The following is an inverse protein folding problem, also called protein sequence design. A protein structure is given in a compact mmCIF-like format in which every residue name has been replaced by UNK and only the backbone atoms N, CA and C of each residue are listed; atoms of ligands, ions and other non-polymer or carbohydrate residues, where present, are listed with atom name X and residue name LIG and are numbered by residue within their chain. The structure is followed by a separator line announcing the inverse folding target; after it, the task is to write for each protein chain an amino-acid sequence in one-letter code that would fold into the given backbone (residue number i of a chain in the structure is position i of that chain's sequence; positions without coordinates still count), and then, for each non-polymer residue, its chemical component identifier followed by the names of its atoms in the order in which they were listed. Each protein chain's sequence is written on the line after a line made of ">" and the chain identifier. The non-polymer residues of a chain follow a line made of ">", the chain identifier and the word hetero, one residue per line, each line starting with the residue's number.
data_IF_746688964187
#
_entry.id   IF_746688964187
#
_cell.length_a   1.000
_cell.length_b   1.000
_cell.length_c   1.000
_cell.angle_alpha   90.00
_cell.angle_beta   90.00
_cell.angle_gamma   90.00
#
_symmetry.space_group_name_H-M   'P 1'
#
loop_
_entity.id
_entity.type
_entity.pdbx_description
1 polymer ?
#
# COMPACT_ATOMS: atom_id res chain seq x y z
N UNK A 1 36.23 -11.29 59.26
CA UNK A 1 35.96 -12.33 57.87
C UNK A 1 34.84 -13.55 57.95
N UNK A 2 34.08 -13.06 57.93
CA UNK A 2 32.73 -14.22 58.17
C UNK A 2 32.76 -15.11 56.67
N UNK A 3 33.37 -16.35 56.74
CA UNK A 3 33.29 -16.59 55.15
C UNK A 3 31.68 -17.11 54.98
N UNK A 4 31.28 -16.17 53.32
CA UNK A 4 30.11 -17.19 53.42
C UNK A 4 29.76 -18.29 53.00
N UNK A 5 29.15 -19.23 53.29
CA UNK A 5 29.04 -20.54 53.00
C UNK A 5 28.84 -20.39 50.91
N UNK A 6 29.37 -21.76 50.67
CA UNK A 6 29.44 -21.96 49.20
C UNK A 6 28.08 -21.60 48.60
N UNK A 7 26.93 -21.79 49.16
CA UNK A 7 25.46 -22.11 48.70
C UNK A 7 24.93 -20.72 48.73
N UNK A 8 26.02 -19.52 49.62
CA UNK A 8 24.98 -18.15 49.35
C UNK A 8 25.62 -17.58 48.24
N UNK A 9 26.94 -17.54 48.32
CA UNK A 9 27.40 -17.15 46.67
C UNK A 9 26.80 -17.96 45.30
N UNK A 10 26.59 -19.10 45.24
CA UNK A 10 25.24 -19.83 44.49
C UNK A 10 24.53 -19.10 44.30
N UNK A 11 23.65 -18.38 44.93
CA UNK A 11 22.50 -17.75 45.34
C UNK A 11 22.62 -16.27 44.47
N UNK A 12 23.51 -15.70 45.02
CA UNK A 12 23.99 -14.48 44.71
C UNK A 12 24.56 -14.44 43.60
N UNK A 13 25.12 -15.25 42.80
CA UNK A 13 25.64 -15.77 41.15
C UNK A 13 24.11 -15.37 40.71
N UNK A 14 23.08 -16.46 40.88
CA UNK A 14 21.92 -16.58 40.34
C UNK A 14 21.16 -15.20 40.07
N UNK A 15 21.08 -14.46 41.32
CA UNK A 15 20.71 -13.52 41.46
C UNK A 15 21.20 -12.09 40.34
N UNK A 16 22.73 -12.14 40.05
CA UNK A 16 23.34 -11.35 39.14
C UNK A 16 23.40 -11.64 37.62
N UNK A 17 22.90 -13.04 37.73
CA UNK A 17 22.88 -13.64 36.21
C UNK A 17 21.31 -12.92 36.00
N UNK A 18 19.99 -13.03 37.16
CA UNK A 18 18.91 -12.03 36.85
C UNK A 18 18.94 -10.56 36.22
N UNK A 19 19.56 -10.22 37.05
CA UNK A 19 19.95 -8.69 37.20
C UNK A 19 20.38 -8.56 35.83
N UNK A 20 21.85 -9.07 35.00
CA UNK A 20 22.07 -8.83 34.22
C UNK A 20 20.96 -8.86 33.19
N UNK A 21 20.44 -9.91 32.85
CA UNK A 21 18.94 -10.30 32.19
C UNK A 21 18.14 -9.57 32.18
N UNK A 22 17.44 -8.62 33.14
CA UNK A 22 17.16 -7.36 32.86
C UNK A 22 17.56 -6.35 32.67
N UNK A 23 18.48 -6.21 32.85
CA UNK A 23 19.48 -5.00 32.70
C UNK A 23 19.66 -4.63 30.66
N UNK A 24 19.92 -6.46 30.17
CA UNK A 24 19.95 -6.35 28.89
C UNK A 24 18.03 -5.89 28.37
N UNK A 25 17.49 -6.56 28.66
CA UNK A 25 16.13 -6.29 28.36
C UNK A 25 16.26 -4.67 28.72
N UNK A 26 16.31 -3.95 29.50
CA UNK A 26 16.03 -2.43 29.55
C UNK A 26 16.71 -1.80 28.84
N UNK A 27 18.23 -2.17 28.07
CA UNK A 27 18.75 -1.57 26.85
C UNK A 27 18.41 -2.00 25.75
N UNK A 28 17.22 -2.89 25.08
CA UNK A 28 16.89 -3.62 24.75
C UNK A 28 15.85 -2.69 24.04
N UNK A 29 14.71 -2.31 25.21
CA UNK A 29 13.56 -1.64 25.11
C UNK A 29 13.98 0.18 24.88
N UNK A 30 15.53 0.56 25.42
CA UNK A 30 15.51 1.61 25.41
C UNK A 30 15.96 2.41 24.07
N UNK A 31 16.55 1.06 22.87
CA UNK A 31 17.15 1.21 22.09
C UNK A 31 15.96 1.12 21.16
N UNK A 32 15.25 0.56 20.93
CA UNK A 32 13.83 0.31 20.55
C UNK A 32 12.94 1.59 20.86
N UNK A 33 12.85 2.46 22.26
CA UNK A 33 12.40 3.81 22.25
C UNK A 33 13.22 5.15 21.05
N UNK A 34 14.57 5.18 21.07
CA UNK A 34 15.53 5.76 20.67
C UNK A 34 15.20 5.94 19.54
N UNK A 35 14.63 4.88 18.55
CA UNK A 35 15.13 4.07 17.41
C UNK A 35 13.21 4.65 16.78
N UNK A 36 12.15 4.84 17.55
CA UNK A 36 11.20 5.39 17.36
C UNK A 36 11.00 6.55 17.56
N UNK A 37 11.50 7.12 18.47
CA UNK A 37 12.04 8.98 18.64
C UNK A 37 12.80 9.71 17.26
N UNK A 38 13.52 8.71 17.07
CA UNK A 38 13.94 8.67 15.76
C UNK A 38 13.43 8.70 14.52
N UNK A 39 12.87 7.85 14.01
CA UNK A 39 11.67 7.54 12.91
C UNK A 39 10.46 8.63 13.27
N UNK A 40 10.20 9.24 14.72
CA UNK A 40 9.28 10.41 14.37
C UNK A 40 9.78 11.45 14.12
N UNK A 41 10.99 11.97 14.68
CA UNK A 41 11.56 13.30 14.62
C UNK A 41 12.42 13.47 12.86
N UNK A 42 12.45 12.32 12.37
CA UNK A 42 12.26 12.57 10.82
C UNK A 42 11.46 12.37 9.98
N UNK A 43 10.32 11.91 10.81
CA UNK A 43 9.00 12.48 10.19
C UNK A 43 8.48 13.58 10.13
N UNK A 44 8.86 13.97 10.99
CA UNK A 44 8.09 15.39 11.36
C UNK A 44 8.62 16.58 11.19
N UNK A 45 10.37 16.33 11.00
CA UNK A 45 10.85 16.99 9.52
C UNK A 45 10.90 16.81 8.31
N UNK A 46 10.42 15.50 7.95
CA UNK A 46 9.83 15.68 6.74
C UNK A 46 8.66 15.91 6.06
N UNK A 47 7.63 16.38 7.27
CA UNK A 47 6.61 16.81 7.16
C UNK A 47 6.32 18.13 6.79
N UNK A 48 7.40 18.91 7.46
CA UNK A 48 7.83 20.54 7.84
C UNK A 48 8.28 20.57 6.49
N UNK A 49 9.64 19.92 5.87
CA UNK A 49 10.35 20.25 4.73
C UNK A 49 9.19 20.17 3.44
N UNK A 50 7.78 19.31 3.79
CA UNK A 50 7.22 18.80 2.46
C UNK A 50 6.15 20.32 2.57
N UNK A 51 5.77 20.87 3.79
CA UNK A 51 5.05 22.39 3.95
C UNK A 51 5.95 23.30 3.41
N UNK A 52 6.83 23.36 3.87
CA UNK A 52 8.17 24.23 3.11
C UNK A 52 8.02 24.81 2.21
N UNK A 53 8.57 23.23 1.07
CA UNK A 53 8.54 23.12 -0.23
C UNK A 53 7.43 23.18 -0.62
N UNK A 54 5.98 22.83 0.01
CA UNK A 54 4.64 23.22 -0.95
C UNK A 54 4.03 25.14 -0.80
N UNK A 55 4.72 25.48 0.39
CA UNK A 55 4.87 27.13 0.80
C UNK A 55 5.10 27.25 -0.43
N UNK A 56 6.66 27.29 -0.59
CA UNK A 56 7.80 27.42 -1.91
C UNK A 56 7.51 27.72 -3.27
N UNK A 57 6.59 26.74 -3.65
CA UNK A 57 5.81 26.12 -4.90
C UNK A 57 5.14 27.17 -4.93
N UNK A 58 4.12 27.13 -3.56
CA UNK A 58 2.58 28.56 -4.15
C UNK A 58 3.37 29.60 -4.39
N UNK A 59 4.06 29.99 -3.87
CA UNK A 59 5.08 31.65 -3.88
C UNK A 59 5.59 31.92 -5.17
N UNK A 60 6.22 30.41 -5.80
CA UNK A 60 6.36 30.47 -7.38
C UNK A 60 5.70 30.90 -8.10
N UNK A 61 4.64 30.01 -7.63
CA UNK A 61 3.04 30.04 -8.62
C UNK A 61 2.89 31.26 -8.92
N UNK A 62 2.39 32.19 -7.50
CA UNK A 62 1.83 33.60 -7.88
C UNK A 62 3.06 34.23 -8.23
N UNK A 63 4.46 34.35 -7.98
CA UNK A 63 5.37 35.04 -8.74
C UNK A 63 4.82 34.79 -9.65
N UNK A 64 4.99 33.50 -10.66
CA UNK A 64 4.64 33.59 -12.08
C UNK A 64 3.87 34.14 -13.14
N UNK A 65 2.49 33.82 -11.70
CA UNK A 65 1.15 34.58 -12.60
C UNK A 65 1.18 36.30 -12.05
N UNK A 66 1.47 36.73 -11.17
CA UNK A 66 2.25 38.53 -11.17
C UNK A 66 3.11 38.43 -12.29
N UNK A 67 4.21 38.15 -12.91
CA UNK A 67 5.13 38.63 -14.03
C UNK A 67 3.98 37.99 -15.23
N UNK A 68 3.28 37.19 -15.45
CA UNK A 68 2.43 37.11 -16.51
C UNK A 68 1.31 37.93 -16.64
N UNK A 69 1.27 38.96 -15.27
CA UNK A 69 0.01 39.95 -15.78
C UNK A 69 0.53 41.06 -15.50
N UNK A 70 2.22 41.48 -14.91
CA UNK A 70 2.74 42.04 -15.03
C UNK A 70 2.87 42.64 -17.03
N UNK A 71 3.31 41.24 -17.48
CA UNK A 71 3.42 41.46 -19.05
C UNK A 71 2.75 41.17 -19.99
N UNK A 72 1.55 41.22 -19.60
CA UNK A 72 0.17 41.06 -20.23
C UNK A 72 -0.43 42.44 -19.84
N UNK A 73 0.02 43.42 -18.66
CA UNK A 73 0.10 44.65 -18.60
C UNK A 73 0.50 45.25 -19.68
N UNK A 74 2.29 45.24 -20.06
CA UNK A 74 2.83 45.85 -20.93
C UNK A 74 2.77 45.34 -22.12
N UNK A 75 2.19 44.19 -22.59
CA UNK A 75 1.69 44.01 -23.64
C UNK A 75 0.30 45.06 -24.23
N UNK A 76 -0.76 44.98 -23.17
CA UNK A 76 -1.93 45.95 -23.40
C UNK A 76 -1.14 47.48 -23.25
N UNK A 77 -0.62 47.65 -22.67
CA UNK A 77 0.11 49.04 -22.84
C UNK A 77 1.05 49.18 -24.26
N UNK A 78 1.45 48.52 -24.60
CA UNK A 78 2.52 48.64 -25.91
C UNK A 78 1.07 48.17 -27.76
N UNK A 79 0.41 47.54 -26.80
CA UNK A 79 -0.94 48.06 -28.14
C UNK A 79 -1.66 49.10 -28.16
N UNK A 80 -1.89 49.82 -26.87
CA UNK A 80 -1.97 50.94 -27.04
C UNK A 80 -1.35 52.25 -27.52
N UNK A 81 -0.36 52.17 -27.25
CA UNK A 81 0.74 52.59 -27.96
C UNK A 81 0.95 52.49 -29.74
N UNK A 82 1.17 51.52 -29.85
CA UNK A 82 1.63 50.99 -31.40
C UNK A 82 -0.64 51.48 -32.27
N UNK A 83 -1.06 51.72 -31.65
CA UNK A 83 -2.31 51.98 -32.62
C UNK A 83 -2.72 53.68 -32.68
N UNK A 84 -2.06 54.20 -31.90
CA UNK A 84 -1.96 55.73 -32.10
C UNK A 84 -0.80 55.89 -33.57
N UNK A 85 0.38 54.97 -33.54
CA UNK A 85 1.04 55.78 -34.76
C UNK A 85 0.63 55.33 -35.99
N UNK A 86 -0.27 54.12 -36.32
CA UNK A 86 -0.44 53.66 -37.44
C UNK A 86 -1.84 54.65 -38.53
N UNK A 87 -1.97 55.90 -37.69
CA UNK A 87 -2.84 56.60 -39.09
C UNK A 87 -2.56 57.74 -39.86
N UNK A 88 -1.34 57.24 -40.76
CA UNK A 88 -0.89 57.33 -41.55
C UNK A 88 0.34 56.30 -42.14
N UNK A 89 -0.44 56.46 -43.75
CA UNK A 89 0.13 55.55 -44.53
C UNK A 89 -0.39 53.95 -44.36
N UNK A 90 -0.56 53.25 -45.51
CA UNK A 90 -0.21 53.34 -46.75
C UNK A 90 -1.63 52.54 -47.82
N UNK A 91 -2.45 52.69 -48.56
CA UNK A 91 -2.60 51.72 -49.72
C UNK A 91 -1.37 51.27 -50.19
N UNK A 92 -1.47 50.15 -50.50
CA UNK A 92 -0.78 48.97 -51.75
C UNK A 92 -1.44 47.53 -51.04
N UNK A 93 -2.04 47.45 -52.76
CA UNK A 93 -2.71 46.31 -53.40
C UNK A 93 -1.90 44.97 -53.51
N UNK A 94 -2.23 43.99 -53.40
CA UNK A 94 -1.51 42.90 -53.54
C UNK A 94 -1.47 41.97 -54.37
N UNK A 95 -0.48 41.48 -54.57
CA UNK A 95 -0.58 40.39 -56.17
C UNK A 95 0.42 39.35 -55.54
N UNK A 96 -0.75 38.30 -55.93
CA UNK A 96 -0.35 36.94 -55.66
C UNK A 96 0.93 36.25 -56.43
N UNK A 97 1.28 35.53 -55.29
CA UNK A 97 2.61 35.03 -54.94
C UNK A 97 2.35 33.36 -56.46
N UNK A 98 3.04 33.79 -57.61
CA UNK A 98 3.30 32.52 -58.97
C UNK A 98 4.75 31.99 -58.42
N UNK A 99 4.80 30.53 -58.85
CA UNK A 99 5.95 29.61 -58.97
C UNK A 99 7.26 29.88 -60.08
N UNK A 100 8.11 30.22 -59.44
CA UNK A 100 9.56 30.37 -60.54
C UNK A 100 9.55 28.98 -61.01
N UNK A 101 9.36 28.81 -62.07
CA UNK A 101 10.38 27.43 -63.13
C UNK A 101 11.70 28.14 -63.48
N UNK A 102 12.60 27.62 -63.13
CA UNK A 102 13.95 28.01 -64.23
C UNK A 102 13.79 28.17 -65.21
N UNK A 103 14.55 29.05 -65.55
CA UNK A 103 14.36 28.59 -67.53
C UNK A 103 15.84 28.26 -67.59
N UNK A 104 16.06 27.57 -68.74
CA UNK A 104 17.42 26.90 -68.99
C UNK A 104 17.95 27.59 -69.93
N UNK A 105 19.35 27.73 -69.85
CA UNK A 105 20.35 28.29 -70.03
C UNK A 105 20.44 27.98 -71.83
N UNK A 106 20.04 29.33 -72.54
CA UNK A 106 19.58 29.00 -74.48
C UNK A 106 21.17 30.12 -74.48
N UNK A 107 22.13 29.21 -75.04
CA UNK A 107 23.48 29.84 -75.63
C UNK A 107 22.97 30.63 -77.11
N UNK A 108 23.47 31.76 -77.35
CA UNK A 108 22.80 31.92 -78.40
C UNK A 108 24.64 32.35 -79.35
N UNK A 109 24.26 32.17 -80.48
CA UNK A 109 24.97 32.04 -81.59
C UNK A 109 25.18 33.46 -82.23
N UNK A 110 26.38 34.45 -82.33
CA UNK A 110 25.89 35.80 -83.06
C UNK A 110 25.64 35.80 -84.02
N UNK A 111 24.70 36.28 -84.40
CA UNK A 111 24.72 37.34 -85.60
C UNK A 111 25.31 39.14 -85.76
N UNK A 112 26.18 38.76 -86.83
CA UNK A 112 27.00 39.83 -87.20
C UNK A 112 25.70 40.97 -87.23
N UNK A 113 25.58 42.35 -86.93
CA UNK A 113 24.60 43.27 -87.74
C UNK A 113 25.66 44.72 -86.97
N UNK A 114 26.81 44.81 -88.56
CA UNK A 114 27.21 46.17 -88.84
C UNK A 114 26.27 47.25 -88.08
N UNK A 115 26.54 48.08 -87.14
CA UNK A 115 26.75 49.15 -86.87
C UNK A 115 27.34 50.10 -86.45
N UNK A 116 27.32 51.05 -86.83
CA UNK A 116 28.45 52.31 -86.18
C UNK A 116 28.81 51.95 -84.11
N UNK A 117 29.83 52.42 -84.07
CA UNK A 117 30.28 52.73 -82.67
C UNK A 117 28.98 53.77 -82.26
N UNK A 118 27.98 53.82 -82.04
CA UNK A 118 27.66 54.85 -80.70
C UNK A 118 28.32 55.31 -80.16
N UNK A 119 29.06 56.64 -80.30
CA UNK A 119 29.56 56.67 -78.95
C UNK A 119 28.24 57.38 -77.86
N UNK A 120 28.50 56.31 -76.73
CA UNK A 120 27.05 56.02 -75.99
C UNK A 120 27.76 57.86 -75.31
N UNK A 121 26.37 58.17 -74.93
CA UNK A 121 26.44 59.54 -74.55
C UNK A 121 26.99 59.69 -73.12
N UNK A 122 27.81 60.44 -72.72
CA UNK A 122 28.61 60.47 -71.10
C UNK A 122 27.45 60.42 -70.45
N UNK A 123 27.21 59.20 -69.71
CA UNK A 123 25.98 58.62 -68.76
C UNK A 123 25.86 59.81 -67.76
N UNK A 124 24.95 60.63 -67.60
CA UNK A 124 25.09 61.45 -66.63
C UNK A 124 25.32 61.19 -64.83
N UNK A 125 25.88 62.33 -64.38
CA UNK A 125 26.64 61.86 -63.05
C UNK A 125 25.48 61.48 -62.12
N UNK A 126 24.24 61.53 -62.78
CA UNK A 126 23.00 61.10 -61.70
C UNK A 126 22.49 59.93 -61.94
N UNK A 127 22.73 59.37 -63.46
CA UNK A 127 22.47 57.97 -63.71
C UNK A 127 23.76 57.18 -63.08
N UNK A 128 25.08 57.39 -63.06
CA UNK A 128 26.08 56.77 -62.49
C UNK A 128 25.84 56.84 -60.97
N UNK A 129 24.93 57.29 -60.43
CA UNK A 129 24.73 57.57 -58.90
C UNK A 129 23.76 56.61 -58.92
N UNK A 130 22.84 56.80 -59.63
CA UNK A 130 21.70 55.42 -59.52
C UNK A 130 22.21 54.27 -59.76
N UNK A 131 22.64 53.99 -60.66
CA UNK A 131 23.68 52.49 -61.14
C UNK A 131 23.85 52.30 -59.29
N UNK A 132 25.31 53.03 -58.97
CA UNK A 132 26.26 52.54 -57.61
C UNK A 132 25.20 52.73 -56.74
N UNK A 133 23.70 53.44 -56.45
CA UNK A 133 23.26 53.18 -55.07
C UNK A 133 22.26 51.43 -55.53
N UNK A 134 22.07 51.30 -56.91
CA UNK A 134 21.19 50.15 -57.08
C UNK A 134 22.78 49.01 -57.12
N UNK A 135 23.82 49.23 -57.45
CA UNK A 135 25.01 48.08 -57.07
C UNK A 135 25.24 47.92 -55.44
N UNK A 136 25.16 49.32 -54.50
CA UNK A 136 25.15 49.45 -53.23
C UNK A 136 23.79 48.50 -52.76
N UNK A 137 22.74 48.51 -53.29
CA UNK A 137 21.36 47.97 -53.00
C UNK A 137 21.43 46.39 -53.02
N UNK A 138 21.73 46.17 -53.93
CA UNK A 138 22.46 44.19 -54.23
C UNK A 138 22.94 43.79 -53.62
N UNK A 139 24.42 44.85 -53.51
CA UNK A 139 25.45 44.09 -52.72
C UNK A 139 25.57 44.06 -51.02
N UNK A 140 24.28 44.75 -50.58
CA UNK A 140 23.88 44.90 -49.45
C UNK A 140 22.83 43.64 -48.87
N UNK A 141 22.26 43.64 -49.91
CA UNK A 141 20.69 42.13 -49.63
C UNK A 141 21.90 41.04 -50.14
N UNK A 142 22.76 41.05 -50.92
CA UNK A 142 23.65 39.82 -50.68
C UNK A 142 24.19 39.40 -49.83
N UNK A 143 24.99 40.90 -49.20
CA UNK A 143 25.37 40.86 -47.77
C UNK A 143 24.63 40.06 -46.84
N UNK A 144 23.59 40.51 -46.51
CA UNK A 144 22.21 40.32 -45.66
C UNK A 144 21.97 38.44 -46.00
N UNK A 145 21.79 38.48 -47.28
CA UNK A 145 21.63 37.05 -47.19
C UNK A 145 22.45 36.32 -46.96
N UNK A 146 23.58 36.44 -47.30
CA UNK A 146 25.12 35.56 -46.24
C UNK A 146 25.32 35.77 -45.22
N UNK A 147 24.99 36.56 -44.66
CA UNK A 147 24.80 36.73 -43.33
C UNK A 147 23.81 35.92 -42.54
N UNK A 148 22.32 35.81 -43.03
CA UNK A 148 21.18 34.96 -42.61
C UNK A 148 21.70 33.61 -43.19
N UNK A 149 22.82 33.03 -43.75
CA UNK A 149 22.85 31.21 -44.34
C UNK A 149 23.63 31.31 -43.53
N UNK A 150 24.88 31.62 -43.11
CA UNK A 150 25.91 31.79 -41.87
C UNK A 150 25.31 31.60 -40.73
N UNK A 151 24.35 32.63 -40.13
CA UNK A 151 23.47 32.47 -39.01
C UNK A 151 23.11 31.13 -39.08
N UNK A 152 22.46 30.42 -39.65
CA UNK A 152 21.49 29.34 -40.05
C UNK A 152 23.31 28.32 -39.74
N UNK A 153 23.78 28.29 -40.45
CA UNK A 153 24.61 27.15 -40.54
C UNK A 153 25.46 27.62 -38.94
N UNK A 154 25.68 28.43 -38.63
CA UNK A 154 26.15 28.54 -37.04
C UNK A 154 25.05 27.50 -36.31
N UNK A 155 24.09 28.04 -36.13
CA UNK A 155 23.02 27.36 -35.22
C UNK A 155 22.59 25.73 -35.61
N UNK A 156 22.91 25.60 -37.01
CA UNK A 156 23.05 23.88 -37.25
C UNK A 156 24.46 23.42 -36.79
N UNK A 157 25.84 23.98 -36.98
CA UNK A 157 26.91 23.72 -36.38
C UNK A 157 26.67 23.51 -34.88
N UNK A 158 25.84 24.59 -34.04
CA UNK A 158 25.66 24.44 -32.57
C UNK A 158 24.92 23.11 -31.90
N UNK A 159 24.13 22.84 -32.74
CA UNK A 159 23.03 22.17 -32.30
C UNK A 159 23.84 20.25 -32.80
N UNK A 160 24.97 20.41 -33.49
CA UNK A 160 25.78 19.16 -33.57
C UNK A 160 26.69 19.24 -32.66
N UNK A 161 27.20 20.29 -32.21
CA UNK A 161 27.81 20.65 -31.17
C UNK A 161 27.26 20.28 -29.86
N UNK A 162 26.35 20.78 -29.23
CA UNK A 162 25.41 20.37 -28.44
C UNK A 162 25.31 18.48 -28.25
N UNK A 163 25.06 17.98 -29.37
CA UNK A 163 24.64 16.52 -29.39
C UNK A 163 25.88 15.94 -29.17
N UNK A 164 26.82 16.16 -29.57
CA UNK A 164 28.15 15.65 -29.47
C UNK A 164 28.76 15.73 -28.11
N UNK A 165 28.53 16.78 -27.41
CA UNK A 165 28.78 16.77 -26.21
C UNK A 165 28.21 15.96 -25.31
N UNK A 166 26.54 16.18 -25.35
CA UNK A 166 25.49 15.34 -24.50
C UNK A 166 25.93 13.67 -24.85
N UNK A 167 26.52 13.39 -26.20
CA UNK A 167 26.68 11.74 -26.46
C UNK A 167 28.73 11.42 -25.99
N UNK A 168 29.06 12.86 -25.59
CA UNK A 168 30.10 12.51 -24.50
C UNK A 168 30.16 12.24 -23.43
N UNK A 169 28.90 13.24 -22.30
CA UNK A 169 28.36 13.23 -21.30
C UNK A 169 27.56 11.57 -21.19
N UNK A 170 26.91 11.37 -21.82
CA UNK A 170 26.11 9.84 -21.73
C UNK A 170 27.57 8.77 -22.08
N UNK A 171 28.58 8.40 -22.93
CA UNK A 171 29.49 7.83 -22.81
C UNK A 171 29.97 7.43 -21.61
N UNK A 172 30.45 8.98 -20.78
CA UNK A 172 31.20 8.95 -19.54
C UNK A 172 30.28 8.23 -18.73
N UNK A 173 29.42 8.83 -18.85
CA UNK A 173 28.15 8.06 -17.53
C UNK A 173 28.20 6.57 -17.82
N UNK A 174 27.96 5.87 -19.08
CA UNK A 174 27.88 5.05 -19.38
C UNK A 174 29.63 4.24 -18.61
N UNK A 175 30.04 4.42 -19.13
CA UNK A 175 31.82 3.92 -18.31
C UNK A 175 31.57 4.02 -17.01
N UNK A 176 31.00 5.12 -16.25
CA UNK A 176 30.93 5.07 -14.48
C UNK A 176 30.07 4.06 -14.32
N UNK A 177 28.65 3.42 -15.23
CA UNK A 177 27.82 2.78 -14.46
C UNK A 177 28.62 1.54 -14.52
N UNK A 178 29.15 1.09 -15.91
CA UNK A 178 29.96 -0.08 -16.19
C UNK A 178 30.67 -0.44 -15.24
N UNK A 179 31.89 0.76 -15.08
CA UNK A 179 33.11 0.04 -13.84
C UNK A 179 31.38 0.45 -12.34
N UNK A 180 30.57 0.86 -12.02
CA UNK A 180 29.83 0.60 -10.72
C UNK A 180 29.43 -0.66 -10.56
N UNK A 181 28.58 -1.14 -11.80
CA UNK A 181 27.72 -1.93 -11.83
C UNK A 181 28.41 -3.55 -12.18
N UNK A 182 29.18 -3.27 -12.88
CA UNK A 182 30.06 -4.50 -12.85
C UNK A 182 31.61 -4.77 -12.42
N UNK A 183 32.03 -4.25 -12.46
CA UNK A 183 33.70 -4.32 -12.72
C UNK A 183 33.86 -4.06 -10.63
N UNK A 184 33.00 -3.30 -9.97
CA UNK A 184 33.28 -3.04 -8.36
C UNK A 184 32.41 -4.32 -8.20
N UNK A 185 31.44 -5.14 -8.84
CA UNK A 185 30.47 -6.05 -7.56
C UNK A 185 32.23 -7.69 -8.34
N UNK A 186 32.50 -7.54 -9.51
CA UNK A 186 33.50 -8.46 -10.08
C UNK A 186 35.00 -8.92 -8.70
N UNK A 187 35.13 -7.09 -8.51
CA UNK A 187 36.55 -6.86 -7.78
C UNK A 187 36.11 -7.51 -6.27
N UNK A 188 34.77 -7.26 -5.84
CA UNK A 188 34.49 -7.71 -4.46
C UNK A 188 34.79 -9.19 -4.61
N UNK A 189 34.02 -10.13 -5.55
CA UNK A 189 34.23 -11.62 -5.52
C UNK A 189 35.51 -12.14 -6.73
N UNK A 190 36.75 -12.28 -6.14
CA UNK A 190 37.88 -12.18 -7.03
C UNK A 190 37.60 -13.83 -7.58
N UNK A 191 36.61 -14.73 -6.97
CA UNK A 191 36.66 -16.07 -7.63
C UNK A 191 35.45 -16.12 -8.44
N UNK A 192 34.45 -15.00 -8.75
CA UNK A 192 33.47 -14.97 -9.41
C UNK A 192 33.94 -14.47 -10.67
N UNK A 193 34.53 -15.02 -11.67
CA UNK A 193 34.94 -14.23 -13.30
C UNK A 193 33.88 -13.22 -13.89
N UNK A 194 33.79 -12.46 -13.86
CA UNK A 194 32.79 -11.49 -14.34
C UNK A 194 32.14 -12.70 -15.95
N UNK A 195 30.63 -12.58 -15.47
CA UNK A 195 29.96 -13.83 -16.66
C UNK A 195 29.40 -12.89 -17.76
N UNK A 196 29.24 -13.51 -19.27
CA UNK A 196 29.16 -12.29 -20.16
C UNK A 196 27.41 -12.86 -19.69
N UNK A 197 26.51 -13.36 -19.21
CA UNK A 197 25.23 -13.19 -18.61
C UNK A 197 24.81 -11.91 -17.81
N UNK A 198 26.06 -11.59 -16.94
CA UNK A 198 25.74 -10.50 -16.02
C UNK A 198 26.05 -9.28 -17.05
N UNK A 199 26.63 -8.97 -18.25
CA UNK A 199 26.58 -8.42 -19.13
C UNK A 199 25.31 -7.93 -20.07
N UNK A 200 25.04 -9.52 -20.27
CA UNK A 200 23.85 -9.48 -21.37
C UNK A 200 22.70 -8.70 -19.81
N UNK A 201 22.38 -9.64 -18.56
CA UNK A 201 21.53 -8.90 -17.76
C UNK A 201 21.54 -7.50 -17.90
N UNK A 202 22.69 -6.58 -17.60
CA UNK A 202 22.46 -5.31 -17.33
C UNK A 202 22.07 -4.99 -19.26
N UNK A 203 22.71 -4.97 -20.06
CA UNK A 203 22.43 -4.41 -21.02
C UNK A 203 20.59 -4.73 -21.57
N UNK A 204 20.24 -5.83 -20.86
CA UNK A 204 18.83 -5.95 -20.91
C UNK A 204 17.69 -4.77 -19.83
N UNK A 205 18.43 -4.94 -19.08
CA UNK A 205 17.78 -3.65 -18.00
C UNK A 205 18.01 -1.94 -18.46
N UNK A 206 19.25 -1.95 -19.00
CA UNK A 206 19.36 -0.94 -19.90
C UNK A 206 18.67 -0.24 -20.84
N UNK A 207 18.28 -1.30 -21.99
CA UNK A 207 17.31 -1.37 -23.26
C UNK A 207 15.79 -0.95 -22.51
N UNK A 208 15.40 -1.85 -21.52
CA UNK A 208 14.34 -1.78 -20.66
C UNK A 208 14.27 -0.34 -20.21
N UNK A 209 14.90 0.34 -19.80
CA UNK A 209 15.10 1.27 -18.92
C UNK A 209 14.71 2.53 -19.93
N UNK A 210 15.59 2.65 -21.11
CA UNK A 210 15.80 3.19 -22.37
C UNK A 210 14.80 3.12 -23.49
N UNK A 211 13.82 2.13 -23.63
CA UNK A 211 12.61 1.87 -24.22
C UNK A 211 11.52 2.33 -23.53
N UNK A 212 11.36 2.78 -22.07
CA UNK A 212 10.14 2.78 -21.11
C UNK A 212 10.48 4.97 -21.25
N UNK A 213 11.62 5.20 -21.38
CA UNK A 213 11.81 6.38 -21.85
C UNK A 213 11.89 7.38 -22.92
N UNK A 214 11.66 6.27 -24.00
CA UNK A 214 11.20 6.86 -25.25
C UNK A 214 10.03 6.76 -25.59
N UNK A 215 9.14 5.75 -25.01
CA UNK A 215 7.68 5.56 -24.82
C UNK A 215 7.19 7.05 -24.23
N UNK A 216 8.06 7.20 -23.21
CA UNK A 216 7.46 8.60 -22.60
C UNK A 216 7.64 10.04 -23.09
N UNK A 217 8.82 9.76 -23.83
CA UNK A 217 9.20 11.21 -24.66
C UNK A 217 8.20 11.03 -25.85
N UNK A 218 7.92 9.70 -26.20
CA UNK A 218 6.91 9.44 -27.63
C UNK A 218 5.49 10.13 -27.15
N UNK A 219 4.81 10.09 -26.45
CA UNK A 219 3.83 10.25 -25.55
C UNK A 219 3.81 12.01 -24.96
N UNK A 220 4.55 12.26 -24.81
CA UNK A 220 5.06 14.61 -24.56
C UNK A 220 5.11 14.97 -26.06
N UNK A 221 5.73 14.22 -26.80
CA UNK A 221 5.76 14.54 -28.34
C UNK A 221 4.63 14.29 -28.78
N UNK A 222 3.86 13.57 -28.99
CA UNK A 222 2.33 13.91 -29.47
C UNK A 222 1.53 14.50 -28.50
N UNK A 223 1.47 14.55 -27.16
CA UNK A 223 0.79 15.72 -26.75
C UNK A 223 0.88 16.81 -27.08
N UNK A 224 2.37 17.20 -27.42
CA UNK A 224 2.85 18.82 -27.83
C UNK A 224 2.13 18.83 -29.22
N UNK A 225 2.11 17.83 -29.86
CA UNK A 225 1.21 18.00 -31.37
C UNK A 225 0.34 18.30 -31.36
N UNK A 226 -0.75 17.74 -30.21
CA UNK A 226 -2.24 18.14 -30.35
C UNK A 226 -2.17 19.03 -30.14
N UNK A 227 -1.31 19.67 -28.71
CA UNK A 227 -1.36 21.57 -28.28
C UNK A 227 -1.03 22.09 -29.06
N UNK A 228 -0.10 21.70 -30.37
CA UNK A 228 0.13 23.09 -31.42
C UNK A 228 -0.79 22.71 -32.24
N UNK A 229 -1.67 21.89 -32.72
CA UNK A 229 -2.61 21.61 -33.45
C UNK A 229 -3.62 22.28 -33.23
N UNK A 230 -3.99 22.38 -31.97
CA UNK A 230 -5.09 22.74 -30.98
C UNK A 230 -5.02 24.61 -30.67
N UNK A 231 -3.71 24.57 -31.09
CA UNK A 231 -3.51 26.40 -31.06
C UNK A 231 -3.48 26.52 -31.81
N UNK A 232 -2.94 26.15 -33.12
CA UNK A 232 -3.25 26.78 -34.63
C UNK A 232 -4.82 26.54 -34.83
N UNK A 233 -5.35 25.58 -34.79
CA UNK A 233 -7.01 25.72 -34.62
C UNK A 233 -7.61 27.12 -33.93
N UNK A 234 -7.20 27.23 -32.98
CA UNK A 234 -7.61 27.99 -32.14
C UNK A 234 -7.20 29.94 -32.61
N UNK A 235 -6.47 29.93 -33.35
CA UNK A 235 -5.73 31.39 -34.00
C UNK A 235 -6.42 30.87 -35.44
N UNK A 236 -6.75 30.06 -35.80
CA UNK A 236 -7.75 30.24 -37.10
C UNK A 236 -8.72 30.66 -37.14
N UNK A 237 -10.09 30.13 -35.84
CA UNK A 237 -11.14 30.07 -35.11
C UNK A 237 -11.50 31.33 -34.76
N UNK A 238 -10.26 31.94 -33.91
CA UNK A 238 -10.17 33.51 -33.71
C UNK A 238 -10.30 34.41 -34.48
N UNK A 239 -9.49 34.37 -35.94
CA UNK A 239 -9.91 34.78 -36.40
C UNK A 239 -10.89 35.14 -37.46
N UNK A 240 -11.56 34.01 -38.03
CA UNK A 240 -12.68 33.98 -37.98
C UNK A 240 -13.81 34.20 -37.47
N UNK A 241 -13.68 34.36 -35.79
CA UNK A 241 -14.70 34.91 -34.80
C UNK A 241 -14.52 36.51 -34.75
N UNK A 242 -13.41 36.56 -34.98
CA UNK A 242 -13.18 38.38 -34.38
C UNK A 242 -13.99 38.95 -35.81
N UNK A 243 -13.82 37.97 -37.15
CA UNK A 243 -15.08 38.93 -38.09
C UNK A 243 -16.03 39.06 -37.67
N UNK A 244 -16.97 37.55 -36.69
CA UNK A 244 -18.27 37.46 -36.65
C UNK A 244 -18.87 37.76 -35.41
N UNK A 245 -18.29 38.03 -34.02
CA UNK A 245 -18.35 38.47 -32.98
C UNK A 245 -18.54 39.74 -32.29
N UNK A 246 -19.57 39.99 -31.80
CA UNK A 246 -19.99 41.31 -30.93
C UNK A 246 -19.23 41.00 -29.87
N UNK A 247 -19.39 42.50 -28.99
CA UNK A 247 -19.17 42.42 -27.66
C UNK A 247 -20.38 41.85 -26.91
N UNK A 248 -21.84 42.20 -27.02
CA UNK A 248 -22.49 41.59 -26.65
C UNK A 248 -22.31 39.93 -26.37
N UNK A 249 -22.19 38.69 -27.56
CA UNK A 249 -21.70 37.47 -27.43
C UNK A 249 -20.62 36.90 -26.57
N UNK A 250 -19.32 38.33 -26.56
CA UNK A 250 -18.45 37.75 -25.40
C UNK A 250 -19.15 37.73 -24.00
N UNK A 251 -19.89 38.62 -23.86
CA UNK A 251 -20.45 38.83 -22.36
C UNK A 251 -21.28 37.81 -21.86
N UNK A 252 -21.99 37.63 -22.87
CA UNK A 252 -22.68 36.39 -22.68
C UNK A 252 -22.48 34.76 -22.91
N UNK A 253 -20.96 34.67 -23.60
CA UNK A 253 -20.48 33.23 -23.20
C UNK A 253 -19.49 33.60 -22.20
N UNK A 254 -19.46 34.54 -21.25
CA UNK A 254 -18.44 34.92 -20.30
C UNK A 254 -19.81 34.45 -19.02
N UNK A 255 -20.97 34.92 -19.19
CA UNK A 255 -21.89 34.53 -18.16
C UNK A 255 -21.96 33.17 -18.03
N UNK A 256 -22.62 32.15 -19.56
CA UNK A 256 -22.57 31.35 -19.56
C UNK A 256 -21.20 30.10 -19.14
N UNK A 257 -20.44 30.52 -19.47
CA UNK A 257 -18.88 30.05 -18.70
C UNK A 257 -19.06 30.08 -16.97
N UNK A 258 -19.25 31.08 -16.57
CA UNK A 258 -19.06 31.38 -15.02
C UNK A 258 -20.73 30.63 -14.24
N UNK A 259 -21.66 30.60 -14.93
CA UNK A 259 -22.76 29.43 -14.78
C UNK A 259 -22.02 27.74 -14.67
N UNK A 260 -21.52 27.42 -16.00
CA UNK A 260 -21.29 26.25 -16.25
C UNK A 260 -20.26 25.67 -15.33
N UNK A 261 -19.20 26.20 -14.67
CA UNK A 261 -18.16 26.35 -13.88
C UNK A 261 -18.59 26.30 -11.80
N UNK A 262 -19.81 27.08 -12.21
CA UNK A 262 -20.40 27.10 -11.03
C UNK A 262 -20.89 25.34 -10.69
N UNK A 263 -21.69 25.40 -11.93
CA UNK A 263 -22.52 23.99 -12.19
C UNK A 263 -21.48 22.64 -11.38
N UNK A 264 -20.37 22.84 -12.77
CA UNK A 264 -18.92 21.38 -12.39
C UNK A 264 -18.71 21.59 -10.80
N UNK A 265 -18.32 22.67 -10.19
CA UNK A 265 -17.55 22.66 -8.57
C UNK A 265 -18.81 22.17 -7.90
N UNK A 266 -20.38 22.36 -7.52
CA UNK A 266 -21.32 22.07 -7.32
C UNK A 266 -21.37 20.09 -7.40
N UNK A 267 -21.21 19.80 -8.67
CA UNK A 267 -21.60 18.56 -8.84
C UNK A 267 -19.87 17.56 -8.38
N UNK A 268 -18.62 18.55 -8.23
CA UNK A 268 -17.63 17.90 -7.87
C UNK A 268 -17.64 17.80 -6.35
N UNK A 269 -18.06 18.64 -5.46
CA UNK A 269 -18.50 18.77 -4.40
C UNK A 269 -19.69 17.18 -4.02
N UNK A 270 -20.52 17.47 -4.86
CA UNK A 270 -21.08 16.21 -4.75
C UNK A 270 -20.77 14.65 -4.70
N UNK A 271 -19.46 14.64 -6.06
CA UNK A 271 -19.08 13.57 -6.16
C UNK A 271 -17.84 13.10 -4.59
N UNK A 272 -17.26 14.46 -4.43
CA UNK A 272 -16.48 14.05 -3.34
C UNK A 272 -17.30 13.83 -2.63
N UNK A 273 -18.74 14.18 -2.08
CA UNK A 273 -19.21 13.71 -0.72
C UNK A 273 -19.84 12.01 -1.26
N UNK A 274 -20.10 11.55 -2.08
CA UNK A 274 -20.34 10.01 -2.43
C UNK A 274 -18.96 9.27 -2.18
N UNK A 275 -17.94 10.05 -2.79
CA UNK A 275 -16.71 9.38 -2.42
C UNK A 275 -16.32 9.01 -1.11
N UNK A 276 -16.86 9.76 -0.43
CA UNK A 276 -16.55 9.99 1.17
C UNK A 276 -17.49 8.44 2.22
N UNK A 277 -19.12 9.19 1.11
CA UNK A 277 -19.57 8.31 2.21
C UNK A 277 -19.08 6.36 1.66
N UNK A 278 -18.97 6.32 0.26
CA UNK A 278 -18.36 5.03 -0.10
C UNK A 278 -16.97 4.55 0.77
N UNK A 279 -15.91 5.66 0.93
CA UNK A 279 -15.24 5.48 1.54
C UNK A 279 -15.65 4.94 3.10
N UNK A 280 -16.18 5.04 3.81
CA UNK A 280 -17.04 5.23 5.06
C UNK A 280 -17.64 3.96 4.94
N UNK A 281 -18.34 3.85 4.27
CA UNK A 281 -19.45 2.57 4.26
C UNK A 281 -17.84 1.20 3.76
N UNK A 282 -17.57 1.06 3.09
CA UNK A 282 -16.13 0.14 3.03
C UNK A 282 -15.18 0.28 4.14
N UNK A 283 -14.61 1.15 4.77
CA UNK A 283 -14.67 1.24 6.16
C UNK A 283 -15.69 0.20 6.87
N UNK A 284 -16.69 0.57 7.47
CA UNK A 284 -17.50 -0.14 8.06
C UNK A 284 -17.81 -1.44 7.92
N UNK A 285 -17.73 -1.66 6.91
CA UNK A 285 -17.66 -3.22 6.10
C UNK A 285 -16.86 -4.52 6.00
N UNK A 286 -15.40 -3.47 6.29
CA UNK A 286 -14.04 -4.24 6.42
C UNK A 286 -14.14 -4.69 8.08
N UNK A 287 -14.99 -3.27 8.92
CA UNK A 287 -14.85 -3.93 10.32
C UNK A 287 -15.81 -5.03 10.53
N UNK A 288 -17.04 -4.73 9.94
CA UNK A 288 -17.95 -5.65 10.08
C UNK A 288 -17.14 -7.25 9.87
N UNK A 289 -16.64 -7.28 8.74
CA UNK A 289 -16.11 -8.80 7.87
C UNK A 289 -15.59 -9.23 9.32
N UNK A 290 -14.34 -8.23 9.82
CA UNK A 290 -13.35 -8.60 10.72
C UNK A 290 -14.17 -9.04 12.08
N UNK A 291 -14.93 -8.52 12.63
CA UNK A 291 -15.77 -8.91 13.95
C UNK A 291 -16.24 -10.14 13.79
N UNK A 292 -17.19 -10.58 12.16
CA UNK A 292 -17.38 -11.56 11.69
C UNK A 292 -16.49 -13.38 11.64
N UNK A 293 -15.27 -12.72 11.27
CA UNK A 293 -14.34 -13.32 11.14
C UNK A 293 -14.01 -13.73 12.64
N UNK A 294 -13.64 -13.13 13.78
CA UNK A 294 -12.97 -13.68 14.83
C UNK A 294 -14.40 -14.31 15.46
N UNK A 295 -15.63 -13.68 15.30
CA UNK A 295 -16.85 -14.51 15.97
C UNK A 295 -16.56 -16.27 15.48
N UNK A 296 -16.85 -16.41 13.63
CA UNK A 296 -16.83 -17.80 13.24
C UNK A 296 -15.63 -18.15 13.95
N UNK A 297 -13.96 -17.95 13.93
CA UNK A 297 -13.08 -18.21 14.33
C UNK A 297 -13.13 -18.96 15.97
N UNK A 298 -13.69 -17.91 16.86
CA UNK A 298 -14.25 -18.42 18.39
C UNK A 298 -14.91 -19.70 18.20
N UNK A 299 -16.20 -19.42 17.73
CA UNK A 299 -17.12 -20.71 17.56
C UNK A 299 -16.19 -22.05 16.78
N UNK A 300 -15.36 -21.66 16.07
CA UNK A 300 -14.52 -22.83 15.95
C UNK A 300 -13.72 -23.61 17.06
N UNK A 301 -12.84 -22.47 17.84
CA UNK A 301 -12.52 -23.55 18.73
C UNK A 301 -13.55 -23.63 19.82
N UNK A 302 -14.63 -23.44 19.97
CA UNK A 302 -15.38 -23.82 20.97
C UNK A 302 -16.04 -25.37 20.54
N UNK A 303 -16.29 -25.44 18.71
CA UNK A 303 -16.44 -26.70 18.81
C UNK A 303 -15.57 -27.59 18.71
N UNK A 304 -14.48 -27.48 18.80
CA UNK A 304 -13.08 -28.10 19.02
C UNK A 304 -12.79 -28.60 20.38
N UNK A 305 -13.26 -27.30 21.24
CA UNK A 305 -13.42 -28.11 22.76
C UNK A 305 -14.31 -28.61 23.18
N UNK A 306 -15.62 -28.80 22.59
CA UNK A 306 -16.87 -29.50 22.71
C UNK A 306 -16.29 -30.94 22.16
N UNK A 307 -15.81 -31.05 20.84
CA UNK A 307 -14.82 -32.39 20.43
C UNK A 307 -13.81 -33.05 21.40
N UNK A 308 -13.32 -32.46 22.16
CA UNK A 308 -12.10 -32.97 23.36
C UNK A 308 -12.64 -33.17 24.09
N UNK A 309 -13.34 -32.63 24.91
CA UNK A 309 -13.92 -32.42 26.21
C UNK A 309 -15.16 -33.81 26.16
N UNK A 310 -15.75 -34.04 24.73
CA UNK A 310 -17.07 -35.24 24.93
C UNK A 310 -16.37 -36.49 25.59
N UNK A 311 -15.48 -36.62 25.05
CA UNK A 311 -14.83 -38.10 25.28
C UNK A 311 -14.40 -38.27 26.75
N UNK A 312 -13.62 -37.18 27.40
CA UNK A 312 -13.28 -37.40 28.63
C UNK A 312 -14.23 -37.43 29.66
N UNK A 313 -15.52 -36.49 29.39
CA UNK A 313 -16.99 -37.19 30.39
C UNK A 313 -17.10 -38.08 30.33
N UNK A 314 -16.85 -38.86 28.87
CA UNK A 314 -17.56 -40.32 29.02
C UNK A 314 -16.75 -40.92 29.58
N UNK A 315 -15.14 -41.23 29.49
CA UNK A 315 -14.52 -41.92 30.53
C UNK A 315 -14.90 -41.37 32.35
N UNK A 316 -14.84 -40.36 32.48
CA UNK A 316 -15.19 -39.82 34.34
C UNK A 316 -16.58 -40.41 34.08
N UNK A 317 -17.59 -40.73 33.17
CA UNK A 317 -19.05 -40.81 33.70
C UNK A 317 -19.18 -42.37 33.84
N UNK A 318 -17.71 -43.15 33.24
CA UNK A 318 -17.98 -44.65 32.99
C UNK A 318 -17.04 -44.97 34.78
N UNK A 319 -15.89 -44.44 35.10
CA UNK A 319 -15.15 -44.52 36.26
C UNK A 319 -16.32 -43.89 37.79
N UNK A 320 -17.24 -43.13 37.52
CA UNK A 320 -17.72 -42.60 38.87
C UNK A 320 -19.37 -43.36 38.78
N UNK A 321 -19.71 -44.58 37.49
CA UNK A 321 -20.48 -45.37 37.62
C UNK A 321 -19.90 -46.41 38.48
N UNK A 322 -18.92 -46.71 38.02
CA UNK A 322 -18.03 -48.05 38.91
C UNK A 322 -17.67 -47.73 40.24
N UNK A 323 -17.34 -46.66 40.53
CA UNK A 323 -16.78 -46.26 41.98
C UNK A 323 -18.19 -46.46 42.78
N UNK A 324 -19.38 -45.70 42.51
CA UNK A 324 -20.85 -45.83 42.50
C UNK A 324 -21.52 -47.57 43.21
N UNK A 325 -21.11 -47.94 42.03
CA UNK A 325 -21.39 -49.81 42.33
C UNK A 325 -20.36 -50.97 43.60
N UNK A 326 -19.11 -50.29 43.80
CA UNK A 326 -17.90 -50.60 44.62
C UNK A 326 -18.92 -49.31 45.98
N UNK A 327 -19.07 -48.32 45.65
CA UNK A 327 -19.73 -47.80 47.42
C UNK A 327 -21.05 -48.19 47.72
N UNK A 328 -21.84 -49.12 46.95
CA UNK A 328 -23.21 -49.63 47.12
C UNK A 328 -22.68 -51.26 47.97
N UNK A 329 -22.01 -51.89 47.27
CA UNK A 329 -21.30 -53.11 47.87
C UNK A 329 -20.67 -53.11 49.31
N UNK A 330 -20.08 -51.97 49.28
CA UNK A 330 -19.80 -51.88 50.65
C UNK A 330 -20.20 -51.21 51.65
N UNK A 331 -21.45 -50.46 51.72
CA UNK A 331 -22.71 -50.31 52.11
C UNK A 331 -23.63 -51.73 52.82
N UNK A 332 -23.71 -52.31 51.79
CA UNK A 332 -24.17 -53.66 51.60
C UNK A 332 -23.27 -54.44 52.94
N UNK A 333 -22.08 -54.67 52.58
CA UNK A 333 -21.45 -55.37 53.69
C UNK A 333 -21.24 -54.67 54.84
N UNK A 334 -21.54 -53.54 54.95
CA UNK A 334 -21.36 -52.64 56.32
C UNK A 334 -22.71 -53.00 57.47
N UNK A 335 -23.76 -52.88 56.51
CA UNK A 335 -25.01 -53.51 57.04
C UNK A 335 -25.34 -54.39 57.03
N UNK A 336 -25.00 -55.89 56.71
CA UNK A 336 -24.55 -57.18 56.70
C UNK A 336 -23.87 -57.04 58.47
N UNK A 337 -22.73 -56.25 58.20
CA UNK A 337 -21.92 -56.60 59.03
C UNK A 337 -22.65 -56.34 60.86
N UNK A 338 -23.45 -54.97 60.78
CA UNK A 338 -24.21 -54.24 61.30
C UNK A 338 -25.27 -55.13 62.35
N UNK A 339 -26.22 -55.85 61.22
CA UNK A 339 -27.22 -56.96 60.86
C UNK A 339 -26.84 -58.09 62.06
N UNK A 340 -25.59 -58.36 62.01
CA UNK A 340 -24.53 -59.58 62.26
C UNK A 340 -24.21 -59.00 63.55
N UNK A 341 -24.07 -58.00 63.98
CA UNK A 341 -24.13 -57.66 65.22
C UNK A 341 -25.07 -57.33 66.75
N UNK A 342 -26.16 -57.49 65.84
CA UNK A 342 -27.22 -57.51 66.66
C UNK A 342 -28.17 -58.58 67.06
N UNK A 343 -27.38 -59.79 67.95
CA UNK A 343 -27.71 -61.08 68.73
C UNK A 343 -26.09 -61.16 69.74
N UNK A 344 -26.10 -61.40 70.87
CA UNK A 344 -24.98 -61.49 71.56
C UNK A 344 -24.37 -62.46 71.45
N UNK A 345 -23.26 -62.16 71.47
CA UNK A 345 -22.12 -62.48 72.69
C UNK A 345 -21.06 -60.96 72.90
N UNK A 346 -20.86 -60.61 74.32
CA UNK A 346 -20.02 -60.02 74.30
C UNK A 346 -18.56 -60.00 73.56
N UNK A 347 -18.41 -58.67 73.25
CA UNK A 347 -16.97 -58.79 72.87
C UNK A 347 -15.76 -58.96 73.38
N UNK A 348 -14.52 -59.90 73.52
CA UNK A 348 -13.72 -60.02 74.48
C UNK A 348 -12.90 -58.81 73.68
N UNK A 349 -12.13 -57.98 74.89
CA UNK A 349 -11.59 -56.88 74.84
C UNK A 349 -10.71 -56.32 73.58
N UNK A 350 -9.93 -57.48 73.22
CA UNK A 350 -9.44 -57.59 72.19
C UNK A 350 -10.01 -57.34 70.76
N UNK A 351 -11.33 -58.15 70.95
CA UNK A 351 -11.93 -57.29 69.66
C UNK A 351 -12.71 -56.07 69.88
N UNK A 352 -13.09 -56.02 70.75
CA UNK A 352 -13.51 -53.85 71.37
C UNK A 352 -12.72 -53.52 70.72
N UNK A 353 -11.21 -53.93 71.16
CA UNK A 353 -10.13 -52.92 70.67
C UNK A 353 -10.08 -52.68 69.25
N UNK A 354 -9.77 -53.99 68.34
CA UNK A 354 -9.94 -54.30 66.68
C UNK A 354 -11.34 -53.19 66.17
N UNK A 355 -12.74 -53.28 66.57
CA UNK A 355 -13.95 -52.75 66.03
C UNK A 355 -13.04 -50.76 66.53
N UNK A 356 -12.87 -50.73 67.70
CA UNK A 356 -12.46 -49.25 67.95
C UNK A 356 -11.42 -48.96 66.79
N UNK A 357 -10.53 -49.41 66.45
CA UNK A 357 -9.57 -49.21 65.75
C UNK A 357 -10.26 -49.16 64.24
N UNK A 358 -10.99 -50.20 63.82
CA UNK A 358 -11.52 -50.57 62.64
C UNK A 358 -12.82 -49.24 62.33
N UNK A 359 -13.34 -48.67 63.52
CA UNK A 359 -14.72 -47.75 63.68
C UNK A 359 -13.26 -46.07 63.28
N UNK A 360 -12.33 -46.38 63.73
CA UNK A 360 -11.62 -45.40 63.79
C UNK A 360 -11.31 -44.96 62.35
N UNK A 361 -10.43 -45.98 61.27
CA UNK A 361 -10.18 -46.31 60.19
C UNK A 361 -11.64 -45.96 59.13
N UNK A 362 -12.27 -46.17 59.52
CA UNK A 362 -13.90 -46.24 58.81
C UNK A 362 -14.44 -44.93 58.49
N UNK A 363 -13.89 -43.92 59.95
CA UNK A 363 -14.43 -42.37 60.48
C UNK A 363 -13.58 -41.70 59.71
N UNK A 364 -12.28 -41.79 59.20
CA UNK A 364 -11.17 -41.41 58.47
C UNK A 364 -11.70 -41.34 57.03
N UNK A 365 -11.86 -42.71 56.51
CA UNK A 365 -12.24 -42.82 55.37
C UNK A 365 -13.56 -41.65 54.98
N UNK A 366 -14.92 -42.06 55.91
CA UNK A 366 -15.79 -41.41 55.44
C UNK A 366 -15.84 -40.06 55.28
N UNK A 367 -14.71 -39.44 56.01
CA UNK A 367 -14.43 -37.72 56.11
C UNK A 367 -13.53 -37.32 54.80
N UNK A 368 -12.40 -38.72 54.15
CA UNK A 368 -11.88 -38.17 53.28
C UNK A 368 -13.03 -38.29 52.01
N UNK A 369 -14.27 -39.17 52.16
CA UNK A 369 -14.84 -39.37 51.24
C UNK A 369 -16.27 -38.33 50.74
N UNK A 370 -16.34 -37.80 52.40
CA UNK A 370 -16.90 -36.38 52.35
C UNK A 370 -16.40 -35.31 51.71
N UNK A 371 -15.25 -35.30 51.82
CA UNK A 371 -14.15 -33.92 51.25
C UNK A 371 -14.19 -34.07 50.21
N UNK A 372 -14.14 -35.32 49.58
CA UNK A 372 -13.98 -36.04 47.70
C UNK A 372 -15.14 -35.52 47.07
N UNK A 373 -16.83 -35.80 48.12
CA UNK A 373 -18.14 -35.23 47.63
C UNK A 373 -17.93 -33.86 47.55
N UNK A 374 -17.81 -32.73 48.68
CA UNK A 374 -17.70 -31.54 48.59
C UNK A 374 -16.89 -30.90 47.70
N UNK A 375 -15.74 -31.37 47.48
CA UNK A 375 -14.85 -30.79 46.03
C UNK A 375 -15.55 -31.27 44.79
N UNK A 376 -16.17 -32.14 44.46
CA UNK A 376 -16.56 -32.53 43.67
C UNK A 376 -18.10 -31.37 43.34
N UNK A 377 -19.02 -31.48 44.79
CA UNK A 377 -19.84 -30.57 44.34
C UNK A 377 -19.51 -29.00 44.31
N UNK A 378 -18.78 -28.78 44.59
CA UNK A 378 -18.45 -26.92 44.00
C UNK A 378 -18.02 -26.85 42.65
N UNK A 379 -17.04 -28.23 42.59
CA UNK A 379 -16.89 -27.95 40.90
C UNK A 379 -18.12 -27.87 39.92
N UNK A 380 -19.14 -28.62 40.24
CA UNK A 380 -20.33 -29.31 39.56
C UNK A 380 -20.88 -27.48 39.65
N UNK A 381 -21.39 -27.39 40.39
CA UNK A 381 -21.91 -25.85 41.53
C UNK A 381 -21.08 -24.83 40.42
N UNK A 382 -19.85 -24.54 40.02
CA UNK A 382 -19.43 -23.45 39.36
C UNK A 382 -19.58 -24.14 38.08
N UNK A 383 -19.29 -25.28 37.52
CA UNK A 383 -19.58 -26.01 35.87
C UNK A 383 -21.07 -25.46 35.65
N UNK A 384 -22.11 -25.98 36.78
CA UNK A 384 -23.58 -25.19 36.44
C UNK A 384 -23.87 -23.78 36.23
N UNK A 385 -22.56 -23.04 37.18
CA UNK A 385 -23.28 -21.43 37.15
C UNK A 385 -22.45 -20.66 35.64
N UNK A 386 -21.48 -21.93 35.46
CA UNK A 386 -20.83 -21.25 34.36
C UNK A 386 -21.27 -21.74 32.85
N UNK A 387 -22.21 -22.54 32.58
CA UNK A 387 -23.02 -23.05 31.65
C UNK A 387 -24.59 -21.97 31.65
N UNK A 388 -24.83 -21.92 32.83
CA UNK A 388 -25.81 -20.44 33.12
C UNK A 388 -25.45 -19.29 32.71
N UNK A 389 -24.43 -19.06 32.71
CA UNK A 389 -23.54 -17.93 31.87
C UNK A 389 -24.00 -17.61 30.70
N UNK A 390 -23.07 -18.76 30.04
CA UNK A 390 -22.57 -19.08 28.26
C UNK A 390 -24.42 -19.42 27.85
N UNK A 391 -25.19 -19.83 28.87
CA UNK A 391 -26.27 -19.65 27.52
C UNK A 391 -27.56 -18.26 28.26
N UNK A 392 -27.13 -17.52 28.87
CA UNK A 392 -27.38 -16.01 28.86
C UNK A 392 -26.74 -15.39 28.08
N UNK A 393 -25.43 -15.43 27.82
CA UNK A 393 -24.86 -14.72 26.60
C UNK A 393 -25.28 -15.20 25.33
N UNK A 394 -25.34 -16.48 25.46
CA UNK A 394 -25.75 -17.23 24.12
C UNK A 394 -27.74 -16.51 23.32
N UNK A 395 -28.47 -16.63 24.36
CA UNK A 395 -29.88 -15.94 24.56
C UNK A 395 -29.72 -14.51 24.21
N UNK A 396 -29.02 -13.57 24.92
CA UNK A 396 -28.40 -12.46 24.63
C UNK A 396 -28.20 -12.38 23.08
N UNK A 397 -26.99 -12.75 22.82
CA UNK A 397 -26.89 -12.98 20.88
C UNK A 397 -27.99 -13.25 20.37
N UNK A 398 -28.71 -14.13 20.27
CA UNK A 398 -29.95 -14.14 19.89
C UNK A 398 -30.91 -13.08 20.05
N UNK A 399 -31.20 -12.70 20.75
CA UNK A 399 -32.22 -11.68 21.48
C UNK A 399 -31.96 -10.11 20.17
N UNK A 400 -30.53 -10.21 20.45
CA UNK A 400 -29.82 -9.01 19.41
C UNK A 400 -29.45 -9.04 18.45
N UNK A 401 -29.84 -10.27 17.62
CA UNK A 401 -29.62 -10.27 16.17
C UNK A 401 -30.86 -11.43 16.04
N UNK A 402 -32.21 -10.93 15.61
CA UNK A 402 -34.06 -11.57 15.22
C UNK A 402 -33.58 -12.04 13.85
N UNK A 403 -32.19 -11.91 12.93
CA UNK A 403 -32.39 -12.13 11.85
C UNK A 403 -31.64 -13.81 11.45
N UNK A 404 -30.93 -14.07 12.33
CA UNK A 404 -29.90 -15.47 12.17
C UNK A 404 -31.03 -16.47 12.64
N UNK A 405 -32.57 -16.28 12.52
CA UNK A 405 -33.43 -17.68 12.47
C UNK A 405 -34.13 -17.83 10.80
N UNK A 406 -34.08 -16.73 9.71
CA UNK A 406 -34.44 -16.64 8.56
C UNK A 406 -33.39 -17.33 7.64
N UNK A 407 -32.20 -17.90 7.89
CA UNK A 407 -30.89 -18.83 6.89
C UNK A 407 -30.50 -20.01 7.79
N UNK A 408 -31.61 -20.30 8.63
CA UNK A 408 -30.96 -21.68 9.08
C UNK A 408 -31.90 -22.71 8.18
N UNK A 409 -31.45 -23.71 7.46
CA UNK A 409 -32.34 -24.77 6.88
C UNK A 409 -32.65 -25.76 7.67
N UNK A 410 -34.33 -25.78 7.51
CA UNK A 410 -34.95 -26.60 8.07
C UNK A 410 -34.21 -28.03 8.02
N UNK A 411 -33.77 -28.73 9.17
CA UNK A 411 -33.55 -29.75 9.65
C UNK A 411 -33.57 -30.40 10.40
N UNK A 412 -35.14 -31.17 10.35
CA UNK A 412 -36.10 -31.73 10.89
C UNK A 412 -34.74 -33.04 11.77
N UNK A 413 -34.52 -32.40 13.23
CA UNK A 413 -34.24 -33.32 14.28
C UNK A 413 -35.25 -33.92 15.08
N UNK A 414 -35.69 -34.46 14.33
CA UNK A 414 -36.49 -35.69 15.10
C UNK A 414 -35.61 -35.97 16.55
N UNK A 415 -36.40 -35.70 17.85
CA UNK A 415 -35.73 -36.52 18.83
C UNK A 415 -35.28 -38.02 19.44
N UNK A 416 -33.92 -38.20 18.22
CA UNK A 416 -33.56 -39.36 18.70
C UNK A 416 -33.45 -39.66 19.97
N UNK A 417 -34.60 -40.34 20.55
CA UNK A 417 -34.28 -41.08 22.09
C UNK A 417 -33.02 -42.17 22.21
N UNK A 418 -32.14 -42.22 22.74
CA UNK A 418 -30.87 -43.28 23.18
C UNK A 418 -31.56 -44.63 22.97
N UNK A 419 -31.66 -45.65 21.90
CA UNK A 419 -31.73 -46.68 22.39
C UNK A 419 -30.76 -47.09 23.22
N UNK A 420 -31.25 -47.76 24.23
CA UNK A 420 -30.29 -48.86 25.11
C UNK A 420 -29.95 -50.07 24.33
N UNK A 421 -28.41 -49.95 23.70
CA UNK A 421 -28.64 -51.46 23.45
C UNK A 421 -27.71 -52.36 24.69
N UNK A 422 -28.52 -53.52 24.75
CA UNK A 422 -28.25 -54.59 25.59
C UNK A 422 -26.97 -54.94 25.65
N UNK A 423 -26.70 -54.73 27.09
CA UNK A 423 -25.08 -55.48 27.49
C UNK A 423 -25.21 -56.88 27.77
N UNK A 424 -24.09 -56.79 26.99
CA UNK A 424 -23.72 -58.35 27.31
C UNK A 424 -22.40 -58.37 28.19
N UNK A 425 -23.19 -59.43 28.93
CA UNK A 425 -22.50 -59.73 29.91
C UNK A 425 -21.20 -60.55 29.88
N UNK A 426 -19.93 -60.03 29.82
CA UNK A 426 -18.82 -61.49 29.56
C UNK A 426 -18.99 -62.01 31.09
N UNK A 427 -18.76 -63.38 31.43
CA UNK A 427 -18.66 -63.89 32.81
C UNK A 427 -17.34 -63.26 33.60
N UNK A 428 -17.58 -63.41 34.57
CA UNK A 428 -16.14 -62.86 35.52
C UNK A 428 -15.50 -64.72 35.17
N UNK A 429 -13.84 -64.31 34.99
CA UNK A 429 -12.92 -65.00 35.31
C UNK A 429 -12.26 -64.80 36.77
N UNK A 430 -13.09 -65.95 38.19
CA UNK A 430 -12.31 -65.84 38.88
C UNK A 430 -11.15 -66.66 38.99
N UNK A 431 -9.83 -66.00 38.82
CA UNK A 431 -8.89 -66.58 39.17
C UNK A 431 -8.58 -66.83 40.52
N UNK A 432 -8.99 -68.00 41.25
CA UNK A 432 -8.41 -68.12 43.12
C UNK A 432 -6.94 -69.06 42.35
N UNK A 433 -6.02 -69.04 42.75
CA UNK A 433 -5.18 -69.98 43.02
C UNK A 433 -5.04 -70.17 44.48
N UNK A 434 -5.09 -71.75 44.05
CA UNK A 434 -4.72 -72.35 45.72
C UNK A 434 -3.80 -72.41 45.79
N UNK A 435 -2.86 -71.77 46.87
CA UNK A 435 -1.35 -72.63 47.55
C UNK A 435 -1.72 -73.58 48.79
N UNK A 436 -1.26 -74.94 48.73
CA UNK A 436 -1.62 -75.74 49.26
C UNK A 436 0.23 -76.12 50.33
N UNK A 437 0.05 -75.89 51.36
CA UNK A 437 1.40 -76.25 52.24
C UNK A 437 0.53 -76.65 53.58
N UNK A 438 0.44 -77.99 53.80
CA UNK A 438 0.78 -78.80 54.19
C UNK A 438 2.06 -79.01 55.54
N UNK A 439 2.04 -79.23 56.11
CA UNK A 439 3.08 -79.33 57.71
C UNK A 439 2.25 -78.97 58.97
#
# INVERSE_FOLDING_TARGET
>A
MVKMDEYEIMDKMEELKKLQKEQEAIKLENALLSEHLSRIVTRKGSMQIHLENLEAEEQEREAEEKEKADAAAALAAATAADATKRRRSTKRSFRVFQEVQRPSVKFFSPLRDSRKPRVRAPMSLEEKLEVVDDEIGCHNEQMNRLRAENNRVLDDLRAVFEETDYGIKDLASEKNTIQRDLMILAEINPRRKLYTEDFLRFQGEKLRKKRNIREKLQEKIDILHMEVMDAEHQFSTKRDLKDILHVIDFDQLKIQRIQLRSRIRLRTSEVWRYKALIKNAGALLMKARKDLEEKVEEGRRIRQSIVDRTPQISSSQVEINVEKKIQRSLNEDILRLIQEQDGPPQPHVLDYMRYRIKVAELRRELKTWLSKVDVIEQSHIRLRNHVRYVRKQRDAILAASPDILASLPDRGATPVQPKLAPVKVSPMQTSFTPVAVHG
#
